data_IF_859927745884
#
_entry.id   IF_859927745884
#
_cell.length_a   1.000
_cell.length_b   1.000
_cell.length_c   1.000
_cell.angle_alpha   90.00
_cell.angle_beta   90.00
_cell.angle_gamma   90.00
#
_symmetry.space_group_name_H-M   'P 1'
#
loop_
_entity.id
_entity.type
_entity.pdbx_description
1 polymer ?
#
# COMPACT_ATOMS: atom_id res chain seq x y z
N UNK A 1 15.24 -26.82 57.08
CA UNK A 1 15.17 -26.93 55.79
C UNK A 1 14.60 -27.64 54.48
N UNK A 2 14.25 -28.65 55.18
CA UNK A 2 13.03 -29.56 54.56
C UNK A 2 12.00 -29.29 54.42
N UNK A 3 11.08 -28.67 55.25
CA UNK A 3 10.11 -28.29 55.54
C UNK A 3 9.91 -26.99 54.56
N UNK A 4 10.88 -26.56 54.16
CA UNK A 4 11.15 -25.26 53.56
C UNK A 4 10.90 -25.22 51.69
N UNK A 5 11.72 -26.20 51.64
CA UNK A 5 11.62 -26.78 50.15
C UNK A 5 10.05 -27.49 49.98
N UNK A 6 9.47 -28.02 50.51
CA UNK A 6 8.29 -28.96 50.71
C UNK A 6 7.15 -27.55 50.33
N UNK A 7 7.40 -26.75 51.10
CA UNK A 7 6.45 -25.64 50.76
C UNK A 7 6.71 -24.65 49.59
N UNK A 8 8.10 -24.83 49.30
CA UNK A 8 8.07 -23.92 47.62
C UNK A 8 8.19 -25.13 46.42
N UNK A 9 8.02 -26.11 46.67
CA UNK A 9 7.56 -27.21 46.21
C UNK A 9 6.02 -27.27 45.46
N UNK A 10 5.39 -26.91 47.05
CA UNK A 10 3.74 -26.97 46.69
C UNK A 10 3.47 -25.46 46.48
N UNK A 11 4.03 -24.06 46.14
CA UNK A 11 4.09 -22.78 45.80
C UNK A 11 4.16 -23.15 44.05
N UNK A 12 5.30 -23.39 43.93
CA UNK A 12 5.58 -24.13 42.85
C UNK A 12 4.23 -25.11 41.98
N UNK A 13 4.25 -26.15 42.28
CA UNK A 13 3.15 -26.62 42.11
C UNK A 13 1.49 -26.13 41.57
N UNK A 14 1.53 -25.50 42.78
CA UNK A 14 0.16 -24.80 42.64
C UNK A 14 -0.39 -23.58 41.52
N UNK A 15 1.10 -22.76 41.22
CA UNK A 15 1.05 -22.26 40.64
C UNK A 15 0.86 -22.78 39.39
N UNK A 16 2.10 -23.42 38.77
CA UNK A 16 1.55 -24.21 37.50
C UNK A 16 0.39 -24.69 37.45
N UNK A 17 -0.35 -25.32 38.21
CA UNK A 17 -1.34 -25.27 38.22
C UNK A 17 -2.60 -23.98 37.53
N UNK A 18 -1.92 -23.63 38.59
CA UNK A 18 -3.13 -22.39 38.22
C UNK A 18 -2.72 -21.61 36.69
N UNK A 19 -1.56 -21.71 36.32
CA UNK A 19 -0.92 -21.14 35.06
C UNK A 19 -1.90 -22.49 34.01
N UNK A 20 -1.80 -23.73 34.22
CA UNK A 20 -2.40 -24.68 33.41
C UNK A 20 -4.10 -24.76 33.04
N UNK A 21 -4.66 -24.17 34.52
CA UNK A 21 -6.02 -23.90 34.46
C UNK A 21 -6.53 -22.43 33.69
N UNK A 22 -5.84 -21.28 33.55
CA UNK A 22 -6.03 -19.92 32.88
C UNK A 22 -5.65 -20.98 31.71
N UNK A 23 -4.34 -21.46 31.13
CA UNK A 23 -4.39 -21.58 30.05
C UNK A 23 -5.14 -22.80 29.47
N UNK A 24 -6.02 -22.84 30.06
CA UNK A 24 -7.57 -24.43 29.75
C UNK A 24 -8.55 -23.09 29.17
N UNK A 25 -8.70 -22.10 29.88
CA UNK A 25 -9.76 -21.06 29.88
C UNK A 25 -9.83 -20.44 28.58
N UNK A 26 -8.50 -19.90 28.75
CA UNK A 26 -8.17 -19.36 27.31
C UNK A 26 -7.93 -20.33 26.12
N UNK A 27 -7.62 -21.02 26.07
CA UNK A 27 -7.55 -22.28 24.56
C UNK A 27 -8.69 -22.29 23.86
N UNK A 28 -8.74 -22.01 22.60
CA UNK A 28 -9.90 -22.46 22.12
C UNK A 28 -10.37 -23.93 22.03
N UNK A 29 -11.25 -24.24 21.77
CA UNK A 29 -11.77 -25.90 21.79
C UNK A 29 -11.30 -26.56 20.28
N UNK A 30 -10.74 -27.76 20.21
CA UNK A 30 -10.43 -28.21 19.23
C UNK A 30 -11.31 -28.36 17.42
N UNK A 31 -12.45 -27.92 18.09
CA UNK A 31 -13.55 -27.89 16.89
C UNK A 31 -13.48 -26.18 16.22
N UNK A 32 -13.04 -25.13 16.85
CA UNK A 32 -12.52 -23.93 16.08
C UNK A 32 -11.01 -24.17 15.69
N UNK A 33 -10.67 -25.28 15.63
CA UNK A 33 -9.07 -25.38 15.01
C UNK A 33 -9.53 -25.83 13.63
N UNK A 34 -10.28 -26.98 14.09
CA UNK A 34 -11.09 -27.33 12.23
C UNK A 34 -11.69 -26.38 11.64
N UNK A 35 -12.34 -25.60 12.25
CA UNK A 35 -12.95 -24.54 11.51
C UNK A 35 -11.96 -23.77 10.33
N UNK A 36 -10.99 -23.09 11.24
CA UNK A 36 -9.96 -22.08 10.57
C UNK A 36 -8.67 -23.25 9.36
N UNK A 37 -8.95 -24.78 9.57
CA UNK A 37 -8.13 -25.46 8.66
C UNK A 37 -8.51 -26.00 7.73
N UNK A 38 -10.16 -25.84 8.00
CA UNK A 38 -11.31 -25.99 6.70
C UNK A 38 -11.27 -24.39 5.76
N UNK A 39 -10.82 -23.64 5.92
CA UNK A 39 -10.81 -22.46 5.56
C UNK A 39 -9.49 -22.20 4.46
N UNK A 40 -8.44 -22.59 4.94
CA UNK A 40 -7.24 -22.39 4.55
C UNK A 40 -7.16 -23.51 3.39
N UNK A 41 -7.53 -24.41 3.84
CA UNK A 41 -7.44 -25.70 3.16
C UNK A 41 -8.61 -25.08 1.81
N UNK A 42 -9.73 -24.64 2.02
CA UNK A 42 -10.66 -23.87 0.97
C UNK A 42 -10.09 -23.28 0.14
N UNK A 43 -9.64 -22.08 0.69
CA UNK A 43 -8.87 -20.97 -0.25
C UNK A 43 -7.24 -21.19 -0.64
N UNK A 44 -7.40 -22.41 -0.48
CA UNK A 44 -5.51 -22.84 -1.18
C UNK A 44 -4.26 -21.96 -0.49
N UNK A 45 -4.55 -21.71 1.41
CA UNK A 45 -3.61 -20.48 1.72
C UNK A 45 -3.74 -19.31 1.27
N UNK A 46 -4.71 -18.93 1.07
CA UNK A 46 -4.93 -17.36 0.36
C UNK A 46 -5.64 -16.67 1.14
N UNK A 47 -5.52 -15.31 2.25
CA UNK A 47 -6.48 -14.47 2.65
C UNK A 47 -7.36 -13.56 1.62
N UNK A 48 -8.99 -13.63 1.91
CA UNK A 48 -9.67 -12.58 1.02
C UNK A 48 -9.98 -11.52 1.85
N UNK A 49 -9.24 -10.75 2.02
CA UNK A 49 -9.40 -9.21 2.69
C UNK A 49 -11.10 -9.04 2.70
N UNK A 50 -11.93 -9.49 1.44
CA UNK A 50 -13.75 -9.03 1.43
C UNK A 50 -14.02 -10.16 1.37
N UNK A 51 -14.84 -10.55 2.65
CA UNK A 51 -15.69 -11.97 2.41
C UNK A 51 -16.42 -11.68 1.78
N UNK A 52 -16.64 -11.23 0.97
CA UNK A 52 -17.74 -11.29 -0.18
C UNK A 52 -16.89 -12.41 -1.06
N UNK A 53 -15.78 -12.26 -1.50
CA UNK A 53 -15.14 -13.18 -2.52
C UNK A 53 -15.28 -14.63 -1.88
N UNK A 54 -15.40 -15.13 -0.53
CA UNK A 54 -15.44 -16.48 0.12
C UNK A 54 -16.84 -17.21 -0.19
N UNK A 55 -17.74 -16.10 -1.26
CA UNK A 55 -18.73 -17.07 -2.03
C UNK A 55 -18.57 -17.96 -3.17
N UNK A 56 -17.36 -17.88 -3.82
CA UNK A 56 -16.59 -18.57 -4.61
C UNK A 56 -16.02 -19.95 -3.71
N UNK A 57 -16.08 -19.83 -2.07
CA UNK A 57 -15.64 -20.94 -1.50
C UNK A 57 -16.67 -21.53 -0.04
N UNK A 58 -17.87 -22.00 -0.57
CA UNK A 58 -19.07 -22.06 0.17
C UNK A 58 -18.38 -22.76 1.78
N UNK A 59 -17.29 -23.60 1.59
CA UNK A 59 -17.29 -24.28 2.76
C UNK A 59 -16.23 -23.46 3.90
N UNK A 60 -15.40 -22.39 3.17
CA UNK A 60 -14.84 -21.11 3.68
C UNK A 60 -15.43 -20.35 4.53
N UNK A 61 -16.40 -20.19 3.73
CA UNK A 61 -17.66 -18.71 4.31
C UNK A 61 -18.80 -19.37 4.98
N UNK A 62 -19.17 -20.81 5.03
CA UNK A 62 -19.39 -21.34 6.30
C UNK A 62 -18.97 -21.30 7.67
N UNK A 63 -17.94 -21.99 7.73
CA UNK A 63 -16.83 -22.30 8.65
C UNK A 63 -16.60 -20.94 9.02
N UNK A 64 -16.36 -19.85 8.10
CA UNK A 64 -16.11 -18.18 8.64
C UNK A 64 -17.15 -17.53 9.45
N UNK A 65 -18.17 -17.67 9.04
CA UNK A 65 -19.77 -17.23 9.69
C UNK A 65 -19.77 -18.34 11.11
N UNK A 66 -19.36 -19.30 11.06
CA UNK A 66 -19.49 -20.38 12.30
C UNK A 66 -18.67 -19.34 13.56
N UNK A 67 -17.39 -19.72 13.04
CA UNK A 67 -16.34 -18.98 14.25
C UNK A 67 -16.72 -17.56 14.36
N UNK A 68 -17.11 -17.02 13.57
CA UNK A 68 -17.48 -15.24 13.83
C UNK A 68 -19.06 -15.67 14.90
N UNK A 69 -20.02 -15.97 15.05
CA UNK A 69 -20.79 -16.77 15.91
C UNK A 69 -20.46 -16.91 17.47
N UNK A 70 -19.11 -18.07 16.92
CA UNK A 70 -18.90 -18.95 18.09
C UNK A 70 -17.43 -18.45 19.11
N UNK A 71 -16.78 -17.76 17.85
CA UNK A 71 -15.04 -17.14 18.66
C UNK A 71 -15.61 -16.08 19.49
N UNK A 72 -14.84 -15.78 21.32
CA UNK A 72 -14.95 -14.86 21.94
C UNK A 72 -13.79 -14.06 21.16
N UNK A 73 -13.77 -12.46 21.33
CA UNK A 73 -12.89 -11.65 21.69
C UNK A 73 -11.36 -12.49 22.07
N UNK A 74 -11.59 -12.75 22.98
CA UNK A 74 -9.76 -13.45 23.82
C UNK A 74 -9.71 -14.75 23.14
N UNK A 75 -10.56 -15.27 22.50
CA UNK A 75 -10.03 -16.43 21.76
C UNK A 75 -9.49 -16.15 20.49
N UNK A 76 -10.18 -15.32 19.83
CA UNK A 76 -9.48 -14.41 18.02
C UNK A 76 -8.01 -13.97 18.87
N UNK A 77 -8.22 -13.60 19.77
CA UNK A 77 -6.78 -12.62 20.67
C UNK A 77 -5.85 -13.93 20.22
N UNK A 78 -6.50 -14.89 20.77
CA UNK A 78 -5.08 -16.01 21.17
C UNK A 78 -5.03 -16.75 20.00
N UNK A 79 -5.90 -17.15 18.85
CA UNK A 79 -5.42 -17.40 17.21
C UNK A 79 -4.07 -16.55 16.98
N UNK A 80 -4.76 -15.08 16.85
CA UNK A 80 -3.74 -13.83 16.26
C UNK A 80 -2.29 -14.04 16.39
N UNK A 81 -2.35 -14.10 18.21
CA UNK A 81 -0.87 -14.37 18.69
C UNK A 81 0.22 -15.22 18.37
N UNK A 82 -0.67 -16.84 19.16
CA UNK A 82 -0.05 -17.73 19.52
C UNK A 82 -0.17 -18.87 18.33
N UNK A 83 -1.23 -18.73 17.06
CA UNK A 83 -1.27 -19.90 15.92
C UNK A 83 0.04 -19.97 14.83
N UNK A 84 0.88 -21.03 14.75
CA UNK A 84 1.63 -20.67 13.99
C UNK A 84 1.70 -20.01 12.54
N UNK A 85 0.67 -20.49 11.69
CA UNK A 85 -0.26 -20.36 10.59
C UNK A 85 -0.59 -18.92 10.41
N UNK A 86 0.20 -17.77 9.85
CA UNK A 86 -0.35 -16.53 9.15
C UNK A 86 -1.63 -16.18 8.99
N UNK A 87 -1.74 -17.49 7.79
CA UNK A 87 -3.51 -17.27 7.39
C UNK A 87 -4.53 -16.98 8.19
N UNK A 88 -4.32 -18.40 9.40
CA UNK A 88 -5.33 -18.84 10.37
C UNK A 88 -5.44 -17.19 11.11
N UNK A 89 -4.01 -16.40 11.29
CA UNK A 89 -3.97 -14.87 12.15
C UNK A 89 -4.52 -14.25 11.39
N UNK A 90 -4.62 -13.94 9.89
CA UNK A 90 -4.99 -13.40 9.35
C UNK A 90 -6.69 -12.97 9.41
N UNK A 91 -7.46 -14.26 9.08
CA UNK A 91 -9.28 -14.60 9.25
C UNK A 91 -9.15 -14.40 10.71
N UNK A 92 -8.51 -14.69 11.70
CA UNK A 92 -8.89 -14.52 13.57
C UNK A 92 -9.02 -12.96 13.48
N UNK A 93 -8.07 -12.52 12.49
CA UNK A 93 -7.89 -10.73 12.76
C UNK A 93 -8.80 -10.16 11.76
N UNK A 94 -9.46 -10.22 10.75
CA UNK A 94 -10.54 -9.78 9.93
C UNK A 94 -12.08 -10.20 10.60
N UNK A 95 -12.34 -11.52 11.60
CA UNK A 95 -13.42 -11.68 12.24
C UNK A 95 -13.30 -10.36 13.34
N UNK A 96 -12.23 -10.48 14.06
CA UNK A 96 -11.97 -9.25 15.10
C UNK A 96 -12.42 -8.29 15.11
N UNK A 97 -11.87 -7.60 13.59
CA UNK A 97 -12.02 -6.37 12.80
C UNK A 97 -13.16 -6.30 13.10
N UNK A 98 -14.19 -7.00 12.52
CA UNK A 98 -15.93 -7.20 12.46
C UNK A 98 -16.52 -6.66 13.19
N UNK A 99 -15.86 -7.79 14.77
CA UNK A 99 -16.71 -7.55 16.00
C UNK A 99 -16.40 -6.70 17.37
N UNK A 100 -15.09 -5.95 16.81
CA UNK A 100 -14.56 -5.09 17.72
C UNK A 100 -13.57 -4.32 16.48
N UNK A 101 -13.56 -3.06 16.15
CA UNK A 101 -12.91 -2.43 15.79
C UNK A 101 -12.01 -1.74 16.10
N UNK A 102 -12.23 -1.00 17.55
CA UNK A 102 -11.33 -0.31 18.55
C UNK A 102 -9.98 -1.59 18.61
N UNK A 103 -10.64 -2.84 19.34
CA UNK A 103 -9.68 -4.00 19.33
C UNK A 103 -8.88 -4.03 17.89
N UNK A 104 -9.61 -4.58 17.05
CA UNK A 104 -8.06 -4.76 15.89
C UNK A 104 -7.09 -3.60 15.92
N UNK A 105 -7.96 -2.46 15.56
CA UNK A 105 -7.27 -1.09 15.73
C UNK A 105 -5.45 -1.46 16.56
N UNK A 106 -6.05 -1.87 18.17
CA UNK A 106 -4.96 -1.92 18.93
C UNK A 106 -3.68 -3.32 18.09
N UNK A 107 -4.83 -4.42 18.00
CA UNK A 107 -3.31 -5.35 17.77
C UNK A 107 -3.31 -4.92 16.22
N UNK A 108 -3.46 -4.39 15.22
CA UNK A 108 -2.80 -3.83 14.26
C UNK A 108 -1.24 -3.37 14.81
N UNK A 109 -1.50 -2.60 15.62
CA UNK A 109 -0.63 -1.23 16.08
C UNK A 109 0.58 -2.37 16.18
N UNK A 110 0.12 -3.21 17.59
CA UNK A 110 1.07 -4.33 18.43
C UNK A 110 1.96 -5.03 17.40
N UNK A 111 1.38 -4.95 16.01
CA UNK A 111 1.54 -5.86 14.65
C UNK A 111 2.67 -5.09 13.48
N UNK A 112 3.55 -3.73 14.08
CA UNK A 112 3.49 -2.78 13.12
C UNK A 112 4.84 -3.24 12.09
N UNK A 113 5.61 -4.17 13.18
CA UNK A 113 6.77 -4.82 12.60
C UNK A 113 6.74 -6.49 12.17
N UNK A 114 5.48 -7.08 11.89
CA UNK A 114 5.30 -8.44 11.54
C UNK A 114 5.61 -8.57 9.96
N UNK A 115 7.09 -8.82 9.82
CA UNK A 115 7.16 -8.71 8.60
C UNK A 115 7.01 -10.33 7.63
N UNK A 116 6.17 -10.88 8.63
CA UNK A 116 5.95 -12.54 7.89
C UNK A 116 4.89 -12.73 6.99
N UNK A 117 4.99 -13.60 5.89
CA UNK A 117 4.51 -13.31 4.74
C UNK A 117 3.57 -14.09 4.66
N UNK A 118 2.19 -13.59 4.08
CA UNK A 118 1.01 -13.85 4.08
C UNK A 118 0.27 -13.61 2.31
N UNK A 119 -0.40 -14.67 1.54
CA UNK A 119 -0.72 -14.58 0.05
C UNK A 119 -2.19 -13.86 0.39
N UNK A 120 -2.45 -12.80 -0.26
CA UNK A 120 -3.34 -12.20 -0.16
C UNK A 120 -4.11 -12.08 -1.84
N UNK A 121 -5.62 -11.99 -1.68
CA UNK A 121 -6.51 -11.91 -2.96
C UNK A 121 -6.97 -10.37 -2.71
N UNK A 122 -6.55 -9.44 -3.64
CA UNK A 122 -7.50 -8.14 -3.99
C UNK A 122 -7.97 -8.13 -5.49
N UNK A 123 -9.15 -7.61 -5.57
CA UNK A 123 -10.17 -7.75 -6.60
C UNK A 123 -10.00 -6.53 -7.45
N UNK A 124 -9.52 -5.13 -6.70
CA UNK A 124 -9.31 -4.51 -7.15
C UNK A 124 -8.20 -4.09 -8.61
N UNK A 125 -6.84 -4.78 -8.15
CA UNK A 125 -5.92 -5.19 -8.81
C UNK A 125 -5.84 -5.93 -10.09
N UNK A 126 -7.04 -6.72 -9.84
CA UNK A 126 -7.40 -7.99 -11.20
C UNK A 126 -8.12 -6.91 -12.18
N UNK A 127 -8.38 -5.86 -12.03
CA UNK A 127 -9.07 -5.30 -13.36
C UNK A 127 -7.90 -4.44 -13.73
N UNK A 128 -6.47 -4.94 -13.64
CA UNK A 128 -5.37 -3.75 -14.21
C UNK A 128 -4.53 -5.05 -14.70
N UNK A 129 -3.96 -6.69 -14.02
CA UNK A 129 -2.43 -7.46 -14.18
C UNK A 129 -3.19 -8.94 -14.12
N UNK A 130 -4.40 -8.88 -14.16
CA UNK A 130 -4.90 -10.31 -14.19
C UNK A 130 -4.80 -11.26 -13.32
N UNK A 131 -3.88 -11.05 -12.28
CA UNK A 131 -3.67 -11.55 -11.29
C UNK A 131 -3.83 -10.98 -9.58
N UNK A 132 -4.75 -11.74 -9.07
CA UNK A 132 -5.25 -10.93 -7.77
C UNK A 132 -4.48 -11.76 -6.76
N UNK A 133 -2.97 -12.26 -6.70
CA UNK A 133 -2.73 -12.77 -5.71
C UNK A 133 -0.92 -12.36 -5.27
N UNK A 134 -1.12 -12.07 -4.36
CA UNK A 134 0.78 -11.92 -3.57
C UNK A 134 1.09 -11.70 -2.19
N UNK A 135 2.13 -12.19 -2.19
CA UNK A 135 2.65 -11.97 -0.53
C UNK A 135 2.81 -10.55 -0.23
N UNK A 136 2.49 -10.48 0.56
CA UNK A 136 2.39 -9.53 1.63
C UNK A 136 2.92 -9.70 3.44
N UNK A 137 3.95 -8.46 3.78
CA UNK A 137 4.21 -8.33 5.17
C UNK A 137 2.67 -8.20 5.97
N UNK A 138 2.47 -9.55 6.81
CA UNK A 138 1.27 -9.40 7.37
C UNK A 138 0.73 -8.18 8.36
N UNK A 139 1.46 -7.25 8.78
CA UNK A 139 1.75 -5.92 9.08
C UNK A 139 0.91 -4.82 8.37
N UNK A 140 1.04 -5.50 6.75
CA UNK A 140 0.48 -4.32 5.68
C UNK A 140 -0.67 -4.95 5.31
N UNK A 141 -0.79 -6.11 4.80
CA UNK A 141 -2.06 -6.87 5.26
C UNK A 141 -3.10 -6.57 6.20
N UNK A 142 -2.59 -6.22 8.01
CA UNK A 142 -3.84 -6.12 8.94
C UNK A 142 -4.04 -4.70 8.62
N UNK A 143 -3.06 -3.59 8.18
CA UNK A 143 -3.33 -2.30 7.85
C UNK A 143 -4.44 -1.73 7.01
N UNK A 144 -4.29 -2.71 5.62
CA UNK A 144 -5.09 -2.76 4.50
C UNK A 144 -6.51 -3.00 5.24
N UNK A 145 -6.59 -4.31 5.69
CA UNK A 145 -7.95 -4.54 6.15
C UNK A 145 -8.52 -3.64 7.48
N UNK A 146 -7.76 -2.70 8.01
CA UNK A 146 -8.35 -1.59 9.00
C UNK A 146 -8.87 -0.53 8.22
N UNK A 147 -7.60 0.02 6.95
CA UNK A 147 -8.14 1.42 6.39
C UNK A 147 -8.85 0.84 4.83
N UNK A 148 -8.87 -0.05 4.19
CA UNK A 148 -9.10 -0.09 2.72
C UNK A 148 -10.75 -0.69 2.28
N UNK A 149 -10.95 -0.93 3.39
CA UNK A 149 -12.16 -2.05 3.36
C UNK A 149 -13.72 -1.25 4.08
N UNK A 150 -14.26 -0.50 3.41
CA UNK A 150 -15.45 0.04 3.98
C UNK A 150 -16.31 -1.20 4.29
N UNK A 151 -16.55 -2.22 3.97
CA UNK A 151 -17.70 -3.54 4.07
C UNK A 151 -17.42 -3.86 5.48
N UNK A 152 -16.47 -3.74 6.39
CA UNK A 152 -16.44 -3.77 7.61
C UNK A 152 -16.95 -2.74 8.31
N UNK A 153 -17.31 -1.62 8.14
CA UNK A 153 -17.67 -0.38 8.51
C UNK A 153 -16.71 0.48 8.77
N UNK A 154 -16.89 1.73 8.81
CA UNK A 154 -16.05 3.11 8.87
C UNK A 154 -15.33 2.44 10.10
N UNK A 155 -13.83 2.64 10.62
CA UNK A 155 -13.31 3.15 11.99
C UNK A 155 -13.65 4.39 12.15
N UNK A 156 -13.85 4.48 13.90
CA UNK A 156 -14.17 5.43 14.31
C UNK A 156 -12.73 6.57 14.22
N UNK A 157 -13.01 7.92 13.56
CA UNK A 157 -11.98 8.79 13.63
C UNK A 157 -11.03 8.52 14.36
N UNK A 158 -11.09 8.61 15.59
CA UNK A 158 -10.27 8.84 16.53
C UNK A 158 -9.25 7.51 16.61
N UNK A 159 -9.39 6.15 16.40
CA UNK A 159 -8.68 5.11 15.79
C UNK A 159 -8.29 5.22 14.65
N UNK A 160 -8.81 5.79 13.67
CA UNK A 160 -8.06 6.77 12.26
C UNK A 160 -6.90 7.17 12.63
N UNK A 161 -7.01 8.35 13.49
CA UNK A 161 -5.86 9.06 13.78
C UNK A 161 -4.83 8.57 14.24
N UNK A 162 -5.02 7.63 15.56
CA UNK A 162 -4.34 6.73 16.10
C UNK A 162 -3.26 6.10 15.52
N UNK A 163 -4.49 5.53 14.40
CA UNK A 163 -3.10 4.56 13.58
C UNK A 163 -2.62 5.33 12.84
N UNK A 164 -2.69 6.47 11.63
CA UNK A 164 -2.17 7.02 10.82
C UNK A 164 -0.96 7.35 11.60
N UNK A 165 -1.27 8.02 13.11
CA UNK A 165 -0.11 9.00 14.16
C UNK A 165 1.04 7.75 14.33
N UNK A 166 0.80 6.37 14.77
CA UNK A 166 1.72 5.37 14.88
C UNK A 166 2.66 5.51 13.77
N UNK A 167 1.90 4.76 12.65
CA UNK A 167 2.08 4.98 11.64
C UNK A 167 3.62 6.19 10.84
N UNK A 168 3.42 7.05 11.23
CA UNK A 168 4.50 8.64 10.79
C UNK A 168 5.01 8.46 11.79
N UNK A 169 4.75 8.36 13.06
CA UNK A 169 5.77 8.35 14.44
C UNK A 169 7.01 7.24 14.34
N UNK A 170 6.25 6.18 13.92
CA UNK A 170 7.21 5.02 13.76
C UNK A 170 8.44 4.59 13.30
N UNK A 171 9.80 4.51 13.74
CA UNK A 171 11.25 4.62 12.61
C UNK A 171 11.22 3.04 12.20
N UNK A 172 11.89 2.96 11.04
CA UNK A 172 12.43 1.80 10.12
C UNK A 172 10.88 0.63 10.46
N UNK A 173 9.90 1.67 9.78
CA UNK A 173 8.74 1.36 8.93
C UNK A 173 8.62 0.84 8.22
N UNK A 174 8.40 -0.61 7.11
CA UNK A 174 8.33 -0.74 5.51
C UNK A 174 7.09 0.61 4.93
N UNK A 175 7.38 0.61 4.03
CA UNK A 175 6.53 1.47 3.36
C UNK A 175 5.43 0.34 2.52
N UNK A 176 4.54 0.81 2.48
CA UNK A 176 3.13 -0.03 1.62
C UNK A 176 2.21 1.57 1.58
N UNK A 177 1.60 1.08 0.32
CA UNK A 177 1.11 1.87 -0.46
C UNK A 177 0.02 3.23 0.33
N UNK A 178 -0.44 2.80 1.61
CA UNK A 178 -0.87 3.93 2.43
C UNK A 178 -0.36 5.11 2.76
N UNK A 179 0.80 4.25 2.85
CA UNK A 179 1.56 5.90 3.10
C UNK A 179 2.13 7.03 2.12
N UNK A 180 1.39 6.65 0.85
CA UNK A 180 1.02 7.54 0.04
C UNK A 180 0.35 9.06 0.37
N UNK A 181 -0.91 8.33 0.89
CA UNK A 181 -1.94 9.38 1.07
C UNK A 181 -1.44 9.87 2.58
N UNK A 182 -0.77 9.01 3.52
CA UNK A 182 -0.34 9.66 4.68
C UNK A 182 0.10 10.56 4.65
N UNK A 183 1.67 10.70 4.56
CA UNK A 183 2.37 11.56 3.71
C UNK A 183 1.63 12.63 2.93
N UNK A 184 1.03 12.54 1.90
CA UNK A 184 0.19 14.00 1.09
C UNK A 184 -0.38 14.80 2.04
N UNK A 185 -1.26 14.26 3.24
CA UNK A 185 -2.14 14.85 3.76
C UNK A 185 -1.35 14.98 5.39
N UNK A 186 0.10 14.44 6.00
CA UNK A 186 -0.16 14.87 7.17
C UNK A 186 0.35 16.13 7.57
N UNK A 187 0.11 16.78 8.82
CA UNK A 187 0.60 18.17 9.43
C UNK A 187 2.25 18.48 8.74
N UNK A 188 2.78 19.42 8.84
CA UNK A 188 3.59 19.68 8.98
C UNK A 188 4.60 19.44 9.86
N UNK A 189 5.56 19.04 10.30
CA UNK A 189 5.88 19.26 11.64
C UNK A 189 7.79 18.86 11.45
N UNK A 190 8.55 19.33 12.19
CA UNK A 190 9.88 19.32 11.92
C UNK A 190 10.25 18.22 12.64
N UNK A 191 9.74 17.00 14.07
CA UNK A 191 9.93 15.85 14.21
C UNK A 191 9.53 14.72 13.30
N UNK A 192 8.38 15.12 12.68
CA UNK A 192 8.21 14.04 11.68
C UNK A 192 8.56 14.47 9.99
N UNK A 193 9.28 15.49 10.07
CA UNK A 193 10.36 15.47 8.85
C UNK A 193 11.47 14.25 8.84
N UNK A 194 12.10 14.56 10.52
CA UNK A 194 13.59 14.35 10.87
C UNK A 194 13.13 12.53 10.54
N UNK A 195 12.29 12.04 11.15
CA UNK A 195 11.39 10.77 11.02
C UNK A 195 11.26 10.04 9.65
N UNK A 196 10.77 10.94 8.98
CA UNK A 196 10.71 10.87 7.46
C UNK A 196 11.89 10.77 6.71
N UNK A 197 12.49 11.69 6.64
CA UNK A 197 14.00 11.81 6.36
C UNK A 197 14.75 10.25 6.33
N UNK A 198 14.59 10.26 7.80
CA UNK A 198 15.74 8.60 8.42
C UNK A 198 15.14 7.67 7.65
N UNK A 199 13.66 7.55 7.78
CA UNK A 199 12.79 5.98 6.84
C UNK A 199 13.41 6.20 5.27
N UNK A 200 13.26 7.61 4.77
CA UNK A 200 13.57 7.04 3.15
C UNK A 200 14.94 6.75 3.36
N UNK A 201 16.21 7.82 4.02
CA UNK A 201 17.79 7.61 3.93
C UNK A 201 18.15 5.86 4.04
N UNK A 202 17.31 4.99 5.57
CA UNK A 202 17.85 3.96 5.54
C UNK A 202 17.00 3.14 4.62
N UNK A 203 16.28 3.33 3.48
CA UNK A 203 15.77 2.46 2.57
C UNK A 203 13.91 1.60 2.92
N UNK A 204 13.88 2.15 4.36
CA UNK A 204 12.80 1.63 4.49
C UNK A 204 11.55 1.91 3.92
N UNK A 205 11.38 3.36 3.99
CA UNK A 205 9.90 4.23 3.55
C UNK A 205 10.16 5.04 2.53
N UNK A 206 9.95 5.12 0.56
CA UNK A 206 10.12 5.37 -0.18
C UNK A 206 9.21 6.51 0.00
N UNK A 207 7.97 6.21 0.34
CA UNK A 207 6.92 7.91 0.17
C UNK A 207 7.48 8.83 1.12
N UNK A 208 7.98 8.95 2.01
CA UNK A 208 8.31 9.69 3.02
C UNK A 208 9.12 10.72 2.25
N UNK A 209 10.14 10.49 0.63
CA UNK A 209 10.61 11.40 0.25
C UNK A 209 8.96 12.82 -0.20
N UNK A 210 8.08 12.14 -0.41
CA UNK A 210 7.04 13.32 -0.52
C UNK A 210 7.05 14.31 0.83
N UNK A 211 6.86 13.95 1.92
CA UNK A 211 6.87 14.53 2.76
C UNK A 211 7.70 15.59 2.99
N UNK A 212 8.98 14.76 2.80
CA UNK A 212 10.46 15.75 3.19
C UNK A 212 10.21 17.03 1.56
N UNK A 213 9.82 16.34 0.68
CA UNK A 213 9.61 17.45 -0.56
C UNK A 213 8.51 18.52 0.02
N UNK A 214 7.19 18.41 0.88
CA UNK A 214 6.39 19.22 1.04
C UNK A 214 7.26 20.51 2.06
N UNK A 215 7.95 20.66 2.84
CA UNK A 215 8.94 21.51 3.65
C UNK A 215 10.08 22.25 2.51
N UNK A 216 10.00 21.53 1.15
CA UNK A 216 10.61 22.35 -0.09
C UNK A 216 12.10 23.17 0.52
N UNK A 217 12.82 22.50 1.24
CA UNK A 217 14.16 22.51 1.57
C UNK A 217 15.34 22.47 0.63
N UNK A 218 16.35 23.00 0.98
CA UNK A 218 17.13 23.30 -0.84
C UNK A 218 17.81 22.01 -0.43
N UNK A 219 18.44 21.53 0.98
CA UNK A 219 19.39 20.49 0.96
C UNK A 219 18.51 18.46 0.60
N UNK A 220 17.38 18.87 -0.02
CA UNK A 220 16.48 17.28 0.11
C UNK A 220 16.49 17.48 -1.74
N UNK A 221 16.60 18.69 -2.43
CA UNK A 221 16.95 18.89 -4.07
C UNK A 221 17.96 17.53 -4.56
N UNK A 222 19.15 17.18 -3.96
CA UNK A 222 20.24 15.97 -4.82
C UNK A 222 19.34 14.63 -4.27
N UNK A 223 18.77 14.55 -3.01
CA UNK A 223 17.97 13.35 -3.13
C UNK A 223 17.03 12.91 -4.01
N UNK A 224 16.02 14.09 -4.24
CA UNK A 224 15.24 13.97 -5.05
C UNK A 224 15.54 13.78 -6.72
N UNK A 225 16.59 14.37 -6.96
CA UNK A 225 17.30 14.34 -8.21
C UNK A 225 17.42 12.65 -8.01
N UNK A 226 18.41 12.29 -7.08
CA UNK A 226 18.63 10.65 -7.17
C UNK A 226 17.52 10.21 -7.32
N UNK A 227 16.45 10.13 -7.26
CA UNK A 227 15.27 9.45 -7.10
C UNK A 227 14.81 9.13 -8.55
N UNK A 228 14.48 10.65 -8.89
CA UNK A 228 14.55 11.14 -10.68
C UNK A 228 15.00 10.60 -11.70
N UNK A 229 16.13 9.89 -11.25
CA UNK A 229 17.49 9.42 -12.44
C UNK A 229 17.56 7.85 -12.29
N UNK A 230 16.51 7.13 -11.13
CA UNK A 230 16.21 5.84 -11.41
C UNK A 230 15.04 6.02 -12.40
N UNK A 231 15.88 5.41 -13.70
CA UNK A 231 14.81 4.85 -15.34
C UNK A 231 13.84 4.08 -14.47
N UNK A 232 12.55 3.97 -15.07
CA UNK A 232 11.73 2.97 -15.23
C UNK A 232 12.53 1.93 -16.20
N UNK A 233 12.71 1.00 -15.33
CA UNK A 233 13.32 -0.27 -16.30
C UNK A 233 12.49 -0.81 -17.07
N UNK A 234 12.08 -1.11 -18.18
CA UNK A 234 11.18 -1.71 -19.43
C UNK A 234 11.15 -2.96 -18.61
N UNK A 235 10.02 -3.78 -18.55
CA UNK A 235 10.19 -5.00 -17.83
C UNK A 235 9.19 -5.81 -19.10
N UNK A 236 9.78 -6.55 -19.55
CA UNK A 236 9.25 -7.49 -20.56
C UNK A 236 8.22 -8.46 -19.70
N UNK A 237 6.65 -8.22 -19.66
CA UNK A 237 6.55 -8.94 -18.61
C UNK A 237 5.91 -10.90 -19.61
N UNK A 238 6.68 -10.89 -20.53
CA UNK A 238 6.83 -11.91 -21.15
C UNK A 238 8.13 -13.23 -21.13
N UNK A 239 9.26 -12.32 -20.80
CA UNK A 239 10.23 -13.19 -20.48
C UNK A 239 9.94 -14.24 -19.26
N UNK A 240 10.51 -15.07 -19.82
CA UNK A 240 10.49 -16.17 -18.28
C UNK A 240 11.34 -16.27 -17.76
N UNK A 241 12.87 -15.60 -18.30
CA UNK A 241 14.08 -15.19 -17.53
C UNK A 241 14.32 -14.37 -17.04
N UNK A 242 13.27 -13.63 -16.57
CA UNK A 242 13.52 -12.03 -16.04
C UNK A 242 13.30 -11.65 -14.16
N UNK A 243 13.50 -12.84 -13.35
CA UNK A 243 13.29 -13.39 -12.06
C UNK A 243 14.32 -12.32 -11.31
N UNK A 244 15.58 -12.17 -11.74
CA UNK A 244 16.46 -11.30 -10.89
C UNK A 244 16.09 -9.88 -11.55
N UNK A 245 15.32 -9.62 -12.41
CA UNK A 245 15.37 -8.23 -12.94
C UNK A 245 14.29 -7.55 -12.62
N UNK A 246 13.13 -8.41 -12.22
CA UNK A 246 11.60 -7.94 -11.38
C UNK A 246 12.09 -7.51 -10.23
N UNK A 247 12.41 -7.48 -9.08
CA UNK A 247 13.17 -6.72 -8.07
C UNK A 247 13.55 -5.16 -8.08
N UNK A 248 14.39 -5.13 -8.40
CA UNK A 248 15.06 -4.17 -9.47
C UNK A 248 14.48 -2.73 -10.19
N UNK A 249 13.24 -3.66 -11.08
CA UNK A 249 12.24 -3.31 -11.67
C UNK A 249 11.57 -2.15 -10.74
N UNK A 250 11.20 -3.06 -9.98
CA UNK A 250 9.81 -2.70 -8.86
C UNK A 250 10.51 -1.25 -8.38
N UNK A 251 11.32 -1.46 -7.81
CA UNK A 251 11.94 -0.15 -6.94
C UNK A 251 12.18 0.89 -7.68
N UNK A 252 12.88 0.42 -9.16
CA UNK A 252 13.22 1.95 -9.51
C UNK A 252 12.02 2.61 -10.20
N UNK A 253 11.15 2.29 -10.92
CA UNK A 253 10.09 2.55 -11.19
C UNK A 253 8.64 3.20 -10.47
N UNK A 254 9.19 2.51 -8.75
CA UNK A 254 8.65 2.80 -7.46
C UNK A 254 9.00 4.29 -7.41
N UNK A 255 10.51 4.40 -7.05
CA UNK A 255 11.41 5.58 -6.97
C UNK A 255 11.09 6.73 -8.00
N UNK A 256 10.76 6.79 -8.78
CA UNK A 256 10.63 7.53 -9.76
C UNK A 256 9.37 7.99 -9.80
N UNK A 257 8.09 7.45 -9.61
CA UNK A 257 6.91 7.91 -9.72
C UNK A 257 7.05 8.53 -8.28
N UNK A 258 7.04 8.22 -7.42
CA UNK A 258 7.24 8.51 -5.84
C UNK A 258 8.29 10.10 -6.04
N UNK A 259 9.30 10.39 -6.58
CA UNK A 259 9.62 11.57 -6.99
C UNK A 259 8.70 12.46 -7.78
N UNK A 260 7.97 12.25 -8.75
CA UNK A 260 7.51 13.32 -9.61
C UNK A 260 5.97 13.61 -8.64
N UNK A 261 5.84 12.46 -7.88
CA UNK A 261 4.62 13.12 -6.53
C UNK A 261 5.52 14.44 -6.12
N UNK A 262 6.55 13.88 -5.56
CA UNK A 262 8.00 14.77 -4.54
C UNK A 262 7.61 16.34 -5.38
N UNK A 263 8.23 16.10 -6.64
CA UNK A 263 8.40 17.23 -7.39
C UNK A 263 7.40 18.45 -7.61
N UNK A 264 5.62 17.39 -7.88
CA UNK A 264 4.62 18.34 -7.48
C UNK A 264 4.39 19.22 -6.30
N UNK A 265 4.78 18.84 -4.75
CA UNK A 265 5.23 19.53 -4.21
C UNK A 265 6.12 21.07 -3.86
N UNK A 266 7.13 20.31 -4.49
CA UNK A 266 8.40 21.13 -4.77
C UNK A 266 9.17 21.01 -5.71
N UNK A 267 8.42 22.15 -6.55
CA UNK A 267 8.78 22.77 -8.02
C UNK A 267 10.50 23.08 -8.09
N UNK A 268 11.48 22.47 -8.41
CA UNK A 268 12.84 23.33 -8.17
C UNK A 268 13.12 23.20 -9.79
N UNK A 269 13.88 24.72 -10.31
CA UNK A 269 14.88 24.47 -11.29
C UNK A 269 15.52 23.57 -11.85
N UNK A 270 16.18 23.26 -10.47
CA UNK A 270 17.23 22.04 -10.93
C UNK A 270 16.51 20.76 -11.31
N UNK A 271 15.47 20.20 -10.64
CA UNK A 271 14.72 18.84 -12.00
C UNK A 271 14.39 19.20 -13.19
N UNK A 272 14.34 20.62 -13.89
CA UNK A 272 14.16 20.66 -15.31
C UNK A 272 14.41 19.48 -16.54
N UNK A 273 16.04 19.66 -16.22
CA UNK A 273 16.48 18.78 -16.85
C UNK A 273 15.94 17.18 -17.02
N UNK A 274 16.03 16.78 -16.05
CA UNK A 274 15.97 15.58 -15.33
C UNK A 274 14.17 15.27 -15.89
N UNK A 275 13.16 16.31 -15.79
CA UNK A 275 11.81 15.87 -16.48
C UNK A 275 11.98 15.90 -17.52
N UNK A 276 12.61 17.09 -18.30
CA UNK A 276 12.69 16.55 -20.03
C UNK A 276 13.42 15.47 -20.30
N UNK A 277 14.32 15.04 -19.84
CA UNK A 277 14.81 13.71 -19.78
C UNK A 277 13.92 12.49 -19.61
N UNK A 278 13.22 12.73 -18.79
CA UNK A 278 11.95 11.69 -18.36
C UNK A 278 11.03 11.26 -19.57
N UNK A 279 10.71 12.93 -20.23
CA UNK A 279 9.44 12.58 -21.20
C UNK A 279 10.12 12.27 -22.32
N UNK A 280 11.22 12.43 -22.77
CA UNK A 280 12.33 11.46 -23.78
C UNK A 280 12.31 10.20 -23.90
N UNK A 281 12.23 9.51 -22.73
CA UNK A 281 12.46 7.83 -22.55
C UNK A 281 10.76 7.75 -22.38
N UNK A 282 9.90 8.28 -22.59
CA UNK A 282 8.24 7.52 -22.72
C UNK A 282 8.46 7.72 -24.46
N UNK A 283 9.19 8.56 -24.94
CA UNK A 283 9.20 8.42 -26.62
C UNK A 283 10.00 7.32 -26.59
N UNK A 284 10.32 6.50 -26.04
CA UNK A 284 10.91 5.15 -26.70
C UNK A 284 9.76 4.17 -27.30
N UNK A 285 10.04 3.36 -28.50
CA UNK A 285 8.77 2.66 -29.61
C UNK A 285 8.90 1.40 -28.62
N UNK A 286 9.63 1.22 -27.60
CA UNK A 286 9.29 0.16 -26.72
C UNK A 286 8.21 0.15 -26.13
N UNK A 287 7.57 1.42 -25.90
CA UNK A 287 5.87 1.53 -25.68
C UNK A 287 5.03 1.40 -26.04
N UNK A 288 4.97 0.91 -27.41
CA UNK A 288 4.11 0.96 -28.48
C UNK A 288 4.00 -0.29 -29.34
N UNK A 289 4.51 -1.31 -28.06
CA UNK A 289 4.48 -2.85 -28.82
C UNK A 289 2.68 -3.06 -28.81
N UNK A 290 2.13 -3.90 -29.19
CA UNK A 290 0.69 -4.24 -29.82
C UNK A 290 -0.27 -4.88 -28.76
N UNK A 291 0.84 -5.34 -28.29
CA UNK A 291 0.14 -6.19 -26.41
C UNK A 291 -0.78 -5.13 -25.55
N UNK A 292 -2.27 -5.11 -25.39
CA UNK A 292 -3.27 -4.54 -24.91
C UNK A 292 -3.08 -4.21 -23.15
N UNK A 293 -1.68 -4.84 -22.41
CA UNK A 293 -1.92 -5.02 -21.17
C UNK A 293 -1.05 -3.79 -20.67
N UNK A 294 0.36 -3.36 -21.17
CA UNK A 294 0.64 -2.05 -20.41
C UNK A 294 0.00 -0.75 -20.69
N UNK A 295 -1.23 -0.34 -20.92
CA UNK A 295 -1.89 0.91 -20.84
C UNK A 295 -2.05 1.09 -18.99
N UNK A 296 -1.88 0.83 -18.51
CA UNK A 296 -2.46 0.87 -16.71
C UNK A 296 -0.90 1.66 -16.41
N UNK A 297 -0.46 0.55 -16.51
CA UNK A 297 1.39 1.19 -15.87
C UNK A 297 2.11 2.48 -16.46
N UNK A 298 1.61 2.50 -17.85
CA UNK A 298 1.50 4.05 -18.29
C UNK A 298 1.45 5.00 -18.11
N UNK A 299 -0.05 4.53 -18.07
CA UNK A 299 -1.26 5.74 -17.86
C UNK A 299 -0.55 6.32 -16.48
N UNK A 300 -0.80 5.74 -15.57
CA UNK A 300 -0.34 6.37 -14.36
C UNK A 300 1.13 6.66 -14.11
N UNK A 301 1.90 6.54 -14.52
CA UNK A 301 3.32 6.89 -14.97
C UNK A 301 3.36 8.67 -15.15
N UNK A 302 2.68 8.36 -16.31
CA UNK A 302 2.16 9.61 -17.17
C UNK A 302 1.73 10.97 -16.65
N UNK A 303 0.59 10.15 -15.52
CA UNK A 303 -0.41 11.20 -15.05
C UNK A 303 0.60 11.84 -14.05
N UNK A 304 1.31 11.18 -13.42
CA UNK A 304 2.05 11.95 -12.66
C UNK A 304 3.73 12.81 -12.91
N UNK A 305 3.83 12.48 -13.99
CA UNK A 305 4.51 13.66 -15.16
C UNK A 305 3.97 14.52 -15.41
N UNK A 306 2.76 14.65 -16.28
CA UNK A 306 2.10 15.69 -16.23
C UNK A 306 1.74 16.90 -15.37
N UNK A 307 1.40 15.91 -13.71
CA UNK A 307 0.94 16.51 -12.74
C UNK A 307 2.45 17.40 -11.97
N UNK A 308 3.78 16.53 -12.43
CA UNK A 308 5.04 17.55 -11.85
C UNK A 308 5.57 18.56 -12.77
N UNK A 309 5.13 18.60 -14.26
CA UNK A 309 5.49 19.46 -15.17
C UNK A 309 4.32 20.58 -14.66
N UNK A 310 2.96 20.97 -14.31
CA UNK A 310 1.77 21.25 -14.17
C UNK A 310 2.46 21.79 -12.78
N UNK A 311 3.20 21.96 -11.71
CA UNK A 311 3.29 22.44 -10.52
C UNK A 311 4.32 23.52 -10.82
N UNK A 312 5.26 23.64 -11.87
CA UNK A 312 5.90 24.81 -12.25
C UNK A 312 5.22 25.97 -12.58
N UNK A 313 4.21 26.04 -12.98
CA UNK A 313 3.04 27.20 -13.71
C UNK A 313 3.58 28.19 -14.31
N UNK A 314 4.90 28.08 -15.48
CA UNK A 314 5.76 28.94 -16.30
C UNK A 314 5.43 28.27 -17.76
N UNK A 315 5.90 29.28 -18.24
CA UNK A 315 6.19 28.94 -20.07
C UNK A 315 7.05 27.44 -20.43
N UNK A 316 8.16 27.26 -19.43
CA UNK A 316 8.60 26.23 -20.21
C UNK A 316 8.13 24.48 -19.58
N UNK A 317 6.97 24.77 -18.64
CA UNK A 317 6.71 23.73 -18.48
C UNK A 317 5.42 23.30 -19.31
N UNK A 318 4.41 24.32 -19.47
CA UNK A 318 3.41 24.48 -20.77
C UNK A 318 4.17 23.89 -21.58
N UNK A 319 5.45 23.85 -22.17
CA UNK A 319 5.79 23.51 -23.76
C UNK A 319 5.87 22.44 -23.39
N UNK A 320 6.71 21.87 -22.93
CA UNK A 320 7.42 20.36 -22.59
C UNK A 320 5.81 19.89 -22.05
N UNK A 321 4.78 19.79 -21.13
CA UNK A 321 3.57 19.37 -21.26
C UNK A 321 3.12 19.24 -22.40
N UNK A 322 2.66 20.19 -23.50
CA UNK A 322 2.33 20.08 -24.13
C UNK A 322 2.89 18.96 -25.69
N UNK A 323 4.65 19.32 -26.06
CA UNK A 323 4.98 18.39 -26.53
C UNK A 323 4.94 16.87 -25.76
N UNK A 324 4.66 16.95 -24.75
CA UNK A 324 4.24 15.27 -24.07
C UNK A 324 3.67 14.65 -24.34
N UNK A 325 2.08 15.46 -24.36
CA UNK A 325 0.77 15.56 -24.47
C UNK A 325 1.11 14.94 -25.95
N UNK A 326 1.27 15.64 -26.83
CA UNK A 326 1.09 15.35 -28.20
C UNK A 326 2.07 14.48 -29.39
N UNK A 327 3.21 14.49 -28.84
CA UNK A 327 4.61 13.51 -28.87
C UNK A 327 4.21 12.69 -29.02
N UNK A 328 4.26 12.29 -27.32
CA UNK A 328 4.61 10.76 -27.05
C UNK A 328 3.86 9.77 -27.31
N UNK A 329 4.24 8.54 -27.43
CA UNK A 329 3.56 7.48 -27.96
C UNK A 329 2.54 6.89 -26.88
N UNK A 330 3.26 7.22 -25.49
CA UNK A 330 2.36 6.72 -24.34
C UNK A 330 1.61 7.87 -24.00
N UNK A 331 1.30 8.90 -24.55
CA UNK A 331 0.18 9.91 -24.37
C UNK A 331 -1.08 9.39 -24.75
N UNK A 332 -1.93 8.41 -25.34
CA UNK A 332 -2.56 7.90 -25.86
C UNK A 332 -2.74 6.80 -24.55
N UNK A 333 -1.94 6.58 -23.61
CA UNK A 333 -2.12 5.97 -22.27
C UNK A 333 -2.48 7.09 -21.36
N UNK A 334 -2.08 8.49 -21.27
CA UNK A 334 -2.49 9.19 -20.33
C UNK A 334 -3.69 9.56 -20.57
N UNK A 335 -4.64 8.98 -19.28
CA UNK A 335 -5.75 9.01 -18.45
C UNK A 335 -5.99 10.43 -18.85
N UNK A 336 -6.54 11.67 -19.75
CA UNK A 336 -6.80 12.36 -20.11
C UNK A 336 -8.26 13.02 -19.67
N UNK A 337 -8.82 11.97 -19.38
CA UNK A 337 -10.17 12.45 -18.94
C UNK A 337 -9.65 12.42 -17.45
N UNK A 338 -9.09 12.17 -16.07
CA UNK A 338 -8.51 12.82 -14.78
C UNK A 338 -7.81 13.79 -15.19
N UNK A 339 -6.78 13.78 -16.10
CA UNK A 339 -6.15 15.13 -16.47
C UNK A 339 -7.17 16.10 -16.80
N UNK A 340 -7.86 16.10 -17.92
CA UNK A 340 -8.80 16.88 -17.88
C UNK A 340 -10.03 17.35 -17.04
N UNK A 341 -10.33 16.70 -15.90
CA UNK A 341 -11.02 16.88 -14.95
C UNK A 341 -10.50 17.31 -13.73
N UNK A 342 -9.28 17.47 -13.71
CA UNK A 342 -8.54 18.26 -12.62
C UNK A 342 -7.97 19.52 -12.87
N UNK A 343 -7.83 19.92 -14.52
CA UNK A 343 -7.86 21.12 -15.20
C UNK A 343 -9.15 22.07 -15.27
N UNK A 344 -10.54 21.00 -15.50
CA UNK A 344 -11.84 22.01 -15.39
C UNK A 344 -11.84 22.39 -14.00
N UNK A 345 -11.52 21.11 -12.67
CA UNK A 345 -11.72 21.71 -11.96
C UNK A 345 -11.17 23.00 -11.16
N UNK A 346 -9.48 22.93 -11.51
CA UNK A 346 -8.98 24.51 -11.33
C UNK A 346 -8.99 25.39 -12.40
N UNK A 347 -9.89 26.25 -12.28
CA UNK A 347 -10.43 27.25 -12.68
C UNK A 347 -9.33 28.23 -13.82
N UNK A 348 -8.50 28.71 -12.31
CA UNK A 348 -7.34 29.34 -13.12
C UNK A 348 -6.36 28.37 -14.14
N UNK A 349 -6.18 27.21 -14.08
CA UNK A 349 -5.57 25.86 -14.93
C UNK A 349 -5.93 25.72 -15.70
N UNK A 350 -7.54 25.93 -16.07
CA UNK A 350 -8.00 26.31 -16.90
C UNK A 350 -8.19 27.22 -18.56
N UNK A 351 -8.18 28.42 -17.46
CA UNK A 351 -7.63 30.09 -18.09
C UNK A 351 -6.00 29.73 -18.71
N UNK A 352 -5.43 29.39 -17.90
CA UNK A 352 -3.80 29.10 -18.40
C UNK A 352 -3.49 28.09 -19.71
N UNK A 353 -4.09 26.93 -19.16
CA UNK A 353 -3.94 26.03 -20.12
C UNK A 353 -5.21 25.99 -21.69
N UNK A 354 -5.51 26.84 -22.05
CA UNK A 354 -6.91 27.34 -22.74
C UNK A 354 -6.56 26.01 -23.90
N UNK A 355 -7.18 25.17 -23.60
CA UNK A 355 -6.31 24.04 -24.07
C UNK A 355 -7.06 23.31 -25.29
N UNK A 356 -6.44 23.16 -26.83
CA UNK A 356 -6.33 21.78 -27.46
C UNK A 356 -7.10 20.61 -27.11
N UNK A 357 -7.79 20.84 -26.07
CA UNK A 357 -8.30 19.28 -25.39
C UNK A 357 -9.81 18.99 -26.20
N UNK A 358 -10.37 19.99 -26.43
CA UNK A 358 -11.48 19.03 -27.42
C UNK A 358 -10.77 18.86 -28.59
N UNK A 359 -9.97 18.63 -29.27
CA UNK A 359 -9.07 18.44 -30.44
C UNK A 359 -8.56 17.43 -30.15
N UNK A 360 -7.77 17.12 -28.97
CA UNK A 360 -7.46 15.65 -28.25
C UNK A 360 -8.59 14.71 -28.55
N UNK A 361 -9.55 15.06 -27.68
CA UNK A 361 -10.92 14.72 -27.68
C UNK A 361 -11.41 13.96 -28.77
N UNK A 362 -11.45 14.79 -30.14
CA UNK A 362 -12.76 15.02 -31.14
C UNK A 362 -11.64 13.74 -32.44
N UNK A 363 -10.61 13.82 -32.11
CA UNK A 363 -9.92 13.05 -32.94
C UNK A 363 -9.77 11.24 -32.01
N UNK A 364 -9.91 11.54 -30.77
CA UNK A 364 -10.43 9.97 -30.36
C UNK A 364 -11.91 9.74 -30.69
N UNK A 365 -12.59 10.57 -30.93
CA UNK A 365 -13.83 9.99 -31.19
C UNK A 365 -13.83 9.23 -32.93
N UNK A 366 -13.02 10.10 -33.66
CA UNK A 366 -13.03 9.50 -35.14
C UNK A 366 -12.16 8.48 -35.72
N UNK A 367 -11.28 7.59 -34.79
CA UNK A 367 -10.62 6.52 -34.67
C UNK A 367 -10.98 5.33 -33.89
#
# INVERSE_FOLDING_TARGET
>A
MKKAVDIFLYILLGLSFCSMIISWVVTPSLDKYVLFDKIVYATDRVVYYYPGYLHQFPVALRCREQLKKTLTEKELLFFIENHPSTFVKMYAFGILREKNPSLGCDVAISHIHDMRNVIVYDNEYNNSTGVGYYDRPMMEAMFDIMHFYPYYGSLDVNDSLRMDSVLLNTPKIYSFFYFRKLYCNAPLSEKLYSIAKRNYMDGYNNYALIYMARFRRKEDIPVIMDALKKKPLYWDYYSQDALPVEKEWNQNNYLCNIALIAVSYFPDKAFKPLLEESCKNYNDNRWTRKDNELPYMVGFSTSKMAKALMSYDDTWSYNVLMKFITETPAAKYINLSVLYRKINEESELKAKYNMPYERIFDEKKNN
#
